data_IF_653085344693
#
_entry.id   IF_653085344693
#
_cell.length_a   1.000
_cell.length_b   1.000
_cell.length_c   1.000
_cell.angle_alpha   90.00
_cell.angle_beta   90.00
_cell.angle_gamma   90.00
#
_symmetry.space_group_name_H-M   'P 1'
#
loop_
_entity.id
_entity.type
_entity.pdbx_description
1 polymer ?
#
# COMPACT_ATOMS: atom_id res chain seq x y z
N UNK A 1 4.29 -20.55 -1.19
CA UNK A 1 5.23 -19.69 -0.31
C UNK A 1 5.59 -18.89 -1.77
N UNK A 2 6.13 -19.51 -2.44
CA UNK A 2 6.94 -18.79 -3.29
C UNK A 2 5.64 -17.54 -4.08
N UNK A 3 4.64 -19.03 -4.64
CA UNK A 3 4.02 -17.83 -5.39
C UNK A 3 2.79 -16.46 -5.06
N UNK A 4 2.99 -16.72 -3.54
CA UNK A 4 2.87 -15.64 -2.80
C UNK A 4 4.00 -14.09 -2.84
N UNK A 5 5.16 -14.47 -2.95
CA UNK A 5 6.28 -13.97 -2.98
C UNK A 5 6.38 -13.05 -4.07
N UNK A 6 6.09 -13.90 -5.29
CA UNK A 6 6.60 -13.37 -6.41
C UNK A 6 5.34 -12.67 -7.16
N UNK A 7 4.05 -12.34 -6.51
CA UNK A 7 2.61 -11.85 -6.41
C UNK A 7 3.00 -10.66 -5.81
N UNK A 8 3.46 -10.55 -4.44
CA UNK A 8 3.80 -9.11 -3.46
C UNK A 8 4.91 -8.61 -4.39
N UNK A 9 5.58 -9.34 -5.05
CA UNK A 9 6.83 -8.88 -5.82
C UNK A 9 6.63 -7.88 -7.02
N UNK A 10 5.42 -8.61 -7.64
CA UNK A 10 5.07 -7.65 -8.80
C UNK A 10 3.88 -6.60 -8.19
N UNK A 11 2.97 -6.35 -7.10
CA UNK A 11 2.45 -5.50 -6.46
C UNK A 11 3.64 -4.84 -6.08
N UNK A 12 4.52 -4.75 -5.82
CA UNK A 12 5.60 -3.80 -5.39
C UNK A 12 5.89 -2.96 -6.85
N UNK A 13 6.11 -3.28 -7.74
CA UNK A 13 6.53 -3.04 -8.44
C UNK A 13 5.75 -1.89 -9.74
N UNK A 14 4.77 -2.38 -9.42
CA UNK A 14 3.32 -1.80 -9.73
C UNK A 14 2.96 -0.09 -9.36
N UNK A 15 3.10 -0.47 -7.71
CA UNK A 15 3.17 0.64 -6.87
C UNK A 15 4.09 1.27 -6.97
N UNK A 16 5.34 1.21 -7.07
CA UNK A 16 6.52 1.81 -6.89
C UNK A 16 6.47 2.41 -8.36
N UNK A 17 6.00 1.92 -10.16
CA UNK A 17 6.08 3.07 -11.18
C UNK A 17 4.76 4.12 -10.43
N UNK A 18 3.96 3.80 -9.99
CA UNK A 18 2.58 4.74 -9.69
C UNK A 18 3.19 6.10 -8.65
N UNK A 19 4.24 5.79 -7.72
CA UNK A 19 4.68 6.59 -6.93
C UNK A 19 5.80 7.41 -7.83
N UNK A 20 6.88 6.56 -9.01
CA UNK A 20 7.40 7.45 -9.59
C UNK A 20 6.25 8.42 -10.48
N UNK A 21 5.29 7.78 -11.52
CA UNK A 21 4.76 8.86 -11.88
C UNK A 21 4.28 9.78 -10.97
N UNK A 22 3.35 9.70 -9.82
CA UNK A 22 3.11 10.90 -9.19
C UNK A 22 4.03 11.62 -8.69
N UNK A 23 5.83 11.62 -8.47
CA UNK A 23 6.28 12.12 -7.98
C UNK A 23 5.81 14.06 -7.82
N UNK A 24 5.53 14.23 -9.27
CA UNK A 24 4.83 15.65 -9.73
C UNK A 24 3.92 16.22 -8.93
N UNK A 25 3.98 16.61 -7.53
CA UNK A 25 2.90 17.12 -6.77
C UNK A 25 3.19 16.99 -5.13
N UNK A 26 3.55 16.49 -4.68
CA UNK A 26 3.87 16.11 -3.27
C UNK A 26 2.61 16.97 -2.04
N UNK A 27 1.40 16.43 -2.41
CA UNK A 27 0.02 16.85 -1.66
C UNK A 27 -0.04 16.55 0.22
N UNK A 28 1.37 17.46 0.84
CA UNK A 28 1.56 17.20 2.20
C UNK A 28 -0.45 17.47 2.35
N UNK A 29 -0.61 16.15 3.23
CA UNK A 29 -1.97 16.06 4.09
C UNK A 29 -1.54 16.53 5.50
N UNK A 30 -0.46 16.37 6.03
CA UNK A 30 0.07 16.66 7.59
C UNK A 30 1.48 17.11 7.67
N UNK A 31 1.81 18.27 8.11
CA UNK A 31 3.17 17.98 9.01
C UNK A 31 3.50 17.65 10.14
N UNK A 32 3.95 16.48 10.89
CA UNK A 32 4.19 16.36 12.13
C UNK A 32 5.83 16.82 12.30
N UNK A 33 5.97 17.10 13.49
CA UNK A 33 7.22 17.16 14.22
C UNK A 33 8.29 16.32 13.14
N UNK A 34 8.04 15.39 13.10
CA UNK A 34 9.01 14.15 13.23
C UNK A 34 8.65 13.24 11.37
N UNK A 35 7.60 13.55 11.03
CA UNK A 35 6.60 12.99 10.04
C UNK A 35 5.83 13.74 9.38
N UNK A 36 6.01 13.51 8.06
CA UNK A 36 5.04 14.05 6.74
C UNK A 36 4.41 13.01 6.07
N UNK A 37 3.04 13.09 6.54
CA UNK A 37 1.94 12.49 5.71
C UNK A 37 1.44 13.17 4.10
N UNK A 38 1.70 12.68 3.07
CA UNK A 38 1.80 12.76 1.46
C UNK A 38 0.34 11.79 1.55
N UNK A 39 -0.21 12.24 0.60
CA UNK A 39 -1.49 11.61 -0.33
C UNK A 39 -1.13 11.05 -1.10
N UNK A 40 0.19 10.38 -1.26
CA UNK A 40 0.94 9.55 -2.03
C UNK A 40 0.86 8.15 -1.33
N UNK A 41 1.38 8.26 -0.11
CA UNK A 41 1.54 7.24 0.99
C UNK A 41 -0.12 6.25 1.37
N UNK A 42 -0.67 7.37 1.01
CA UNK A 42 -2.47 6.73 1.20
C UNK A 42 -2.80 5.90 -0.29
N UNK A 43 -2.49 6.58 -0.77
CA UNK A 43 -2.98 6.13 -2.32
C UNK A 43 -2.16 4.79 -2.68
N UNK A 44 -0.74 4.94 -2.36
CA UNK A 44 -0.24 3.36 -2.65
C UNK A 44 -0.30 2.55 -2.02
N UNK A 45 -0.46 2.83 0.01
CA UNK A 45 -1.33 1.97 0.48
C UNK A 45 -2.83 1.18 -0.06
N UNK A 46 -3.71 1.79 -0.15
CA UNK A 46 -4.99 1.47 -0.91
C UNK A 46 -4.52 0.32 -2.34
N UNK A 47 -3.15 0.78 -2.98
CA UNK A 47 -3.36 -0.28 -3.98
C UNK A 47 -3.02 -1.24 -3.76
N UNK A 48 -1.68 -1.15 -2.87
CA UNK A 48 -1.14 -2.48 -2.42
C UNK A 48 -2.51 -3.44 -2.04
N UNK A 49 -3.52 -2.75 -0.93
CA UNK A 49 -3.93 -3.53 -0.11
C UNK A 49 -5.55 -3.84 -1.27
N UNK A 50 -5.53 -3.16 -2.13
CA UNK A 50 -6.71 -3.66 -2.72
C UNK A 50 -6.27 -4.96 -3.71
N UNK A 51 -4.88 -4.84 -3.84
CA UNK A 51 -4.49 -6.11 -4.83
C UNK A 51 -4.27 -7.20 -3.94
N UNK A 52 -3.59 -6.95 -3.01
CA UNK A 52 -4.03 -8.09 -1.89
C UNK A 52 -5.20 -9.06 -1.68
N UNK A 53 -6.40 -7.82 -1.69
CA UNK A 53 -7.71 -8.24 -1.27
C UNK A 53 -8.26 -8.74 -2.69
N UNK A 54 -7.83 -8.56 -3.89
CA UNK A 54 -8.07 -8.80 -5.11
C UNK A 54 -7.57 -10.38 -5.53
N UNK A 55 -6.47 -11.02 -4.86
CA UNK A 55 -5.72 -11.84 -4.99
C UNK A 55 -6.17 -13.21 -3.42
N UNK A 56 -6.03 -12.40 -2.86
CA UNK A 56 -5.83 -13.26 -1.07
C UNK A 56 -7.08 -12.52 -0.36
N UNK A 57 -8.72 -13.00 -0.39
CA UNK A 57 -9.65 -11.86 -0.41
C UNK A 57 -9.74 -12.42 1.55
N UNK A 58 -9.33 -13.71 1.58
CA UNK A 58 -9.50 -14.27 3.50
C UNK A 58 -8.41 -13.92 4.20
N UNK A 59 -6.83 -13.38 3.50
CA UNK A 59 -5.90 -13.17 4.32
C UNK A 59 -6.11 -11.75 5.43
N UNK A 60 -5.75 -11.73 6.44
CA UNK A 60 -5.40 -10.61 7.21
C UNK A 60 -4.32 -9.78 6.47
N UNK A 61 -4.93 -8.28 6.98
CA UNK A 61 -3.63 -7.01 6.79
C UNK A 61 -3.30 -6.55 8.02
N UNK A 62 -1.87 -5.97 8.03
CA UNK A 62 -1.30 -4.41 8.78
C UNK A 62 -1.05 -3.70 7.76
N UNK A 63 -1.60 -2.05 8.50
CA UNK A 63 -0.88 -1.13 7.27
C UNK A 63 -1.15 0.30 7.77
N UNK A 64 -0.05 0.63 7.95
CA UNK A 64 0.35 2.34 8.90
C UNK A 64 -1.15 3.81 8.94
N UNK A 65 -1.66 3.48 7.45
CA UNK A 65 -2.42 4.53 7.42
C UNK A 65 -4.27 3.83 7.42
N UNK A 66 -4.36 2.34 7.02
CA UNK A 66 -5.71 1.84 7.24
C UNK A 66 -5.95 0.82 8.66
N UNK A 67 -4.85 0.46 9.63
CA UNK A 67 -4.89 0.13 10.85
C UNK A 67 -4.65 -1.45 10.24
N UNK A 68 -5.64 -2.18 10.65
CA UNK A 68 -5.58 -4.00 10.54
C UNK A 68 -6.91 -4.63 9.78
N UNK A 69 -6.42 -6.07 9.34
CA UNK A 69 -7.62 -6.41 8.95
C UNK A 69 -7.61 -8.21 9.10
N UNK A 70 -8.36 -8.73 9.97
CA UNK A 70 -8.26 -9.66 10.50
C UNK A 70 -8.54 -10.35 9.56
N UNK A 71 -7.95 -11.51 9.35
CA UNK A 71 -8.00 -12.99 8.77
C UNK A 71 -9.29 -13.46 8.60
N UNK A 72 -9.93 -13.82 8.08
CA UNK A 72 -11.00 -14.97 7.83
C UNK A 72 -11.24 -15.85 7.79
N UNK A 73 -10.29 -16.88 8.82
CA UNK A 73 -9.73 -18.36 8.39
C UNK A 73 -11.02 -19.30 9.43
#
# INVERSE_FOLDING_TARGET
MEERFLIAKKIIKEVGEFLKSERKGENVLKNLRFDIKIKQDIESENLILKRIEERFPYDGWVSEEKGKKESSS
#
